data_IF_854203711904
#
_entry.id   IF_854203711904
#
_cell.length_a   1.000
_cell.length_b   1.000
_cell.length_c   1.000
_cell.angle_alpha   90.00
_cell.angle_beta   90.00
_cell.angle_gamma   90.00
#
_symmetry.space_group_name_H-M   'P 1'
#
loop_
_entity.id
_entity.type
_entity.pdbx_description
1 polymer ?
#
# COMPACT_ATOMS: atom_id res chain seq x y z
N UNK A 1 36.61 -48.27 -8.53
CA UNK A 1 35.59 -47.68 -8.17
C UNK A 1 34.64 -47.31 -9.48
N UNK A 2 33.32 -47.27 -9.34
CA UNK A 2 32.32 -47.48 -9.93
C UNK A 2 31.69 -46.04 -10.37
N UNK A 3 31.15 -45.88 -11.62
CA UNK A 3 30.64 -44.45 -11.52
C UNK A 3 28.99 -44.83 -11.22
N UNK A 4 28.42 -43.64 -9.98
CA UNK A 4 26.85 -43.83 -9.65
C UNK A 4 25.99 -44.70 -10.55
N UNK A 5 25.05 -45.07 -10.36
CA UNK A 5 23.69 -45.20 -11.20
C UNK A 5 22.73 -44.04 -10.81
N UNK A 6 21.86 -43.97 -12.07
CA UNK A 6 21.00 -42.96 -11.54
C UNK A 6 20.03 -42.86 -10.24
N UNK A 7 19.61 -44.08 -9.79
CA UNK A 7 18.94 -44.38 -8.81
C UNK A 7 20.18 -43.56 -7.42
N UNK A 8 21.32 -44.03 -7.79
CA UNK A 8 21.99 -43.95 -6.42
C UNK A 8 22.67 -42.39 -6.40
N UNK A 9 22.41 -41.64 -7.77
CA UNK A 9 22.21 -40.30 -7.77
C UNK A 9 21.97 -39.43 -7.36
N UNK A 10 20.37 -39.79 -7.05
CA UNK A 10 18.85 -39.12 -6.99
C UNK A 10 18.63 -39.23 -5.67
N UNK A 11 18.96 -40.86 -4.93
CA UNK A 11 18.76 -40.39 -3.58
C UNK A 11 19.68 -39.88 -2.43
N UNK A 12 21.04 -39.94 -3.28
CA UNK A 12 22.03 -39.02 -2.07
C UNK A 12 22.76 -39.61 -1.38
N UNK A 13 22.85 -41.61 -1.06
CA UNK A 13 23.08 -41.65 -0.03
C UNK A 13 24.24 -42.91 -0.07
N UNK A 14 24.87 -42.75 -1.09
CA UNK A 14 26.02 -43.69 -1.62
C UNK A 14 27.48 -42.73 -1.67
N UNK A 15 28.38 -43.37 -1.04
CA UNK A 15 29.48 -42.74 -1.03
C UNK A 15 30.63 -43.65 -1.76
N UNK A 16 30.24 -44.90 -2.38
CA UNK A 16 31.37 -45.85 -2.38
C UNK A 16 31.32 -45.42 -4.30
N UNK A 17 30.35 -44.68 -5.03
CA UNK A 17 30.60 -44.13 -6.10
C UNK A 17 31.17 -43.24 -6.34
N UNK A 18 31.40 -43.13 -7.73
CA UNK A 18 32.10 -41.29 -7.83
C UNK A 18 30.97 -40.87 -9.35
N UNK A 19 30.44 -39.22 -8.91
CA UNK A 19 29.11 -38.81 -9.64
C UNK A 19 30.19 -38.58 -11.20
N UNK A 20 29.54 -38.81 -12.62
CA UNK A 20 29.62 -38.42 -13.69
C UNK A 20 29.00 -37.17 -13.85
N UNK A 21 29.30 -36.14 -15.20
CA UNK A 21 28.40 -34.93 -15.39
C UNK A 21 27.07 -35.13 -15.76
N UNK A 22 26.66 -36.46 -16.06
CA UNK A 22 25.35 -36.64 -16.38
C UNK A 22 24.79 -37.09 -15.17
N UNK A 23 24.85 -37.80 -14.15
CA UNK A 23 24.69 -38.22 -12.88
C UNK A 23 24.52 -37.02 -12.45
N UNK A 24 25.37 -36.29 -12.07
CA UNK A 24 25.32 -34.50 -11.36
C UNK A 24 23.95 -34.10 -11.91
N UNK A 25 23.86 -33.77 -13.34
CA UNK A 25 22.75 -33.33 -13.36
C UNK A 25 21.46 -33.98 -13.18
N UNK A 26 21.33 -35.29 -13.54
CA UNK A 26 20.33 -35.85 -12.69
C UNK A 26 19.60 -35.83 -11.44
N UNK A 27 20.62 -35.56 -10.40
CA UNK A 27 20.62 -35.78 -9.09
C UNK A 27 20.13 -34.09 -8.94
N UNK A 28 20.20 -33.18 -9.82
CA UNK A 28 20.27 -31.36 -9.42
C UNK A 28 18.31 -31.45 -9.58
N UNK A 29 18.31 -32.52 -11.11
CA UNK A 29 16.96 -32.29 -11.82
C UNK A 29 16.14 -32.92 -11.27
N UNK A 30 16.38 -34.18 -10.18
CA UNK A 30 15.54 -34.82 -9.25
C UNK A 30 15.07 -34.20 -8.19
N UNK A 31 15.95 -33.30 -7.41
CA UNK A 31 16.33 -33.08 -6.07
C UNK A 31 15.46 -31.47 -6.12
N UNK A 32 15.11 -31.05 -7.62
CA UNK A 32 14.32 -30.00 -7.86
C UNK A 32 13.18 -29.28 -7.08
N UNK A 33 12.37 -31.39 -7.27
CA UNK A 33 11.29 -31.21 -6.96
C UNK A 33 10.62 -30.95 -5.88
N UNK A 34 11.43 -31.33 -4.74
CA UNK A 34 11.64 -32.08 -3.54
C UNK A 34 11.97 -30.78 -2.17
N UNK A 35 12.64 -29.62 -3.21
CA UNK A 35 13.47 -28.48 -1.97
C UNK A 35 13.34 -27.76 -2.68
N UNK A 36 12.31 -26.66 -2.43
CA UNK A 36 12.17 -25.01 -3.41
C UNK A 36 12.40 -25.46 -5.01
N UNK A 37 10.99 -25.32 -5.69
CA UNK A 37 11.29 -25.00 -6.46
C UNK A 37 11.71 -23.51 -6.75
N UNK A 38 12.30 -22.45 -7.20
CA UNK A 38 12.39 -21.50 -7.16
C UNK A 38 11.90 -21.02 -8.18
N UNK A 39 10.53 -20.68 -7.55
CA UNK A 39 9.91 -20.12 -8.81
C UNK A 39 10.36 -18.64 -9.37
N UNK A 40 10.67 -18.76 -11.03
CA UNK A 40 11.15 -16.94 -10.77
C UNK A 40 9.59 -16.19 -11.32
N UNK A 41 8.57 -16.73 -10.66
CA UNK A 41 7.34 -15.77 -11.09
C UNK A 41 6.85 -15.64 -9.55
N UNK A 42 6.99 -14.58 -8.94
CA UNK A 42 6.46 -14.28 -8.07
C UNK A 42 5.22 -14.02 -7.49
N UNK A 43 4.42 -15.03 -8.45
CA UNK A 43 2.86 -14.72 -8.46
C UNK A 43 2.47 -16.38 -7.64
N UNK A 44 3.30 -17.74 -8.39
CA UNK A 44 3.94 -19.01 -7.95
C UNK A 44 4.20 -19.16 -6.35
N UNK A 45 4.78 -18.13 -5.51
CA UNK A 45 5.13 -18.12 -4.41
C UNK A 45 3.89 -18.74 -3.19
N UNK A 46 4.63 -19.85 -3.26
CA UNK A 46 3.52 -19.50 -1.46
C UNK A 46 4.05 -19.05 -0.21
N UNK A 47 3.22 -18.58 0.46
CA UNK A 47 3.51 -18.13 2.16
C UNK A 47 3.81 -16.73 1.72
N UNK A 48 3.33 -15.26 0.63
CA UNK A 48 3.20 -14.19 -0.22
C UNK A 48 2.90 -13.60 1.56
N UNK A 49 4.03 -12.24 1.37
CA UNK A 49 3.67 -11.37 2.46
C UNK A 49 2.50 -10.80 2.20
N UNK A 50 1.85 -10.37 3.49
CA UNK A 50 0.52 -9.29 3.85
C UNK A 50 0.93 -7.80 4.65
N UNK A 51 -0.13 -7.42 3.55
CA UNK A 51 -0.30 -5.74 4.44
C UNK A 51 -1.57 -5.93 4.80
N UNK A 52 -2.00 -5.38 6.23
CA UNK A 52 -3.25 -5.49 6.62
C UNK A 52 -4.25 -6.67 5.87
N UNK A 53 -3.76 -7.79 6.08
CA UNK A 53 -4.02 -9.21 5.60
C UNK A 53 -3.95 -9.34 3.86
N UNK A 54 -4.18 -8.04 3.15
CA UNK A 54 -3.87 -8.04 1.89
C UNK A 54 -2.53 -8.31 1.12
N UNK A 55 -2.87 -9.66 0.20
CA UNK A 55 -1.65 -10.61 -0.14
C UNK A 55 -1.11 -9.38 -1.31
N UNK A 56 0.51 -9.36 -1.17
CA UNK A 56 0.94 -8.75 -1.88
C UNK A 56 1.15 -9.49 -3.55
N UNK A 57 0.34 -9.11 -4.43
CA UNK A 57 0.47 -9.68 -5.67
C UNK A 57 0.50 -8.10 -6.51
N UNK A 58 0.91 -8.47 -7.70
CA UNK A 58 1.12 -7.47 -9.01
C UNK A 58 1.19 -6.07 -7.89
N UNK A 59 0.45 -4.88 -8.37
CA UNK A 59 0.95 -3.58 -8.27
C UNK A 59 -0.54 -3.18 -7.31
N UNK A 60 -0.24 -2.89 -6.19
CA UNK A 60 -1.12 -2.39 -5.41
C UNK A 60 -1.19 -0.94 -4.79
N UNK A 61 -2.02 -0.15 -5.21
CA UNK A 61 -2.29 0.90 -4.86
C UNK A 61 -2.45 0.99 -2.88
N UNK A 62 -2.27 2.12 -2.14
CA UNK A 62 -1.95 2.64 -0.61
C UNK A 62 -3.82 1.84 -0.23
N UNK A 63 -4.47 2.68 -1.14
CA UNK A 63 -6.24 2.34 -0.56
C UNK A 63 -6.39 0.63 -0.91
N UNK A 64 -5.54 -0.19 -1.48
CA UNK A 64 -6.20 -1.57 -1.55
C UNK A 64 -5.44 -2.14 -0.28
N UNK A 65 -4.56 -1.37 -0.33
CA UNK A 65 -3.24 -2.41 1.75
C UNK A 65 -3.82 -1.88 2.90
N UNK A 66 -5.22 -0.63 2.72
CA UNK A 66 -5.47 -0.09 3.60
C UNK A 66 -4.99 0.98 4.33
N UNK A 67 -3.63 1.50 3.36
CA UNK A 67 -2.83 2.75 3.70
C UNK A 67 -3.45 3.59 3.27
N UNK A 68 -4.16 4.02 4.49
CA UNK A 68 -5.08 5.36 4.33
C UNK A 68 -3.70 6.87 4.87
N UNK A 69 -3.12 7.48 3.60
CA UNK A 69 -1.77 8.44 4.11
C UNK A 69 -2.97 9.32 4.73
N UNK A 70 -2.63 10.63 5.19
CA UNK A 70 -3.03 11.42 5.92
C UNK A 70 -4.00 12.59 5.31
N UNK A 71 -4.97 12.59 4.65
CA UNK A 71 -5.84 13.22 3.86
C UNK A 71 -5.98 14.52 4.34
N UNK A 72 -6.01 15.80 3.43
CA UNK A 72 -6.33 16.95 3.43
C UNK A 72 -7.54 17.37 2.11
N UNK A 73 -7.91 18.22 2.66
CA UNK A 73 -9.03 19.05 1.69
C UNK A 73 -8.83 20.68 1.46
N UNK A 74 -8.73 21.62 0.59
CA UNK A 74 -8.71 22.48 0.01
C UNK A 74 -9.88 22.95 -0.78
N UNK A 75 -10.70 24.00 0.36
CA UNK A 75 -11.63 24.53 -0.24
C UNK A 75 -11.32 25.79 -0.68
N UNK A 76 -12.39 26.34 -2.14
CA UNK A 76 -11.99 27.39 -2.38
C UNK A 76 -13.44 28.74 -2.33
N UNK A 77 -13.53 29.86 -1.56
CA UNK A 77 -14.88 30.39 -1.73
C UNK A 77 -14.10 31.73 -2.27
N UNK A 78 -14.52 31.94 -4.34
CA UNK A 78 -14.62 32.72 -4.74
C UNK A 78 -14.81 34.38 -4.38
N UNK A 79 -16.42 33.79 -3.92
CA UNK A 79 -17.13 35.11 -3.97
C UNK A 79 -17.43 35.46 -2.13
N UNK A 80 -17.27 36.61 -1.71
CA UNK A 80 -17.76 36.58 -0.68
C UNK A 80 -18.36 36.20 0.15
N UNK A 81 -19.01 35.29 1.36
CA UNK A 81 -19.87 35.08 1.72
C UNK A 81 -19.59 34.94 3.97
N UNK A 82 -20.32 35.11 4.52
CA UNK A 82 -19.71 35.36 5.93
C UNK A 82 -20.58 33.87 6.33
N UNK A 83 -20.87 33.05 5.16
CA UNK A 83 -21.16 31.13 5.67
C UNK A 83 -20.11 30.25 5.26
N UNK A 84 -19.80 29.57 5.36
CA UNK A 84 -19.47 28.85 4.19
C UNK A 84 -19.64 26.99 4.98
N UNK A 85 -20.55 26.74 3.62
CA UNK A 85 -21.04 25.28 3.89
C UNK A 85 -19.79 24.15 2.85
N UNK A 86 -19.07 23.76 3.47
CA UNK A 86 -18.14 22.86 2.70
C UNK A 86 -18.55 21.73 3.10
N UNK A 87 -18.36 20.63 1.88
CA UNK A 87 -18.21 19.37 1.78
C UNK A 87 -16.79 18.42 1.59
N UNK A 88 -16.85 17.46 2.06
CA UNK A 88 -15.35 16.75 1.79
C UNK A 88 -15.55 15.54 1.85
N UNK A 89 -14.48 15.04 1.69
CA UNK A 89 -14.00 13.59 1.09
C UNK A 89 -13.33 13.18 2.43
N UNK A 90 -12.97 13.88 3.26
CA UNK A 90 -12.10 12.96 4.54
C UNK A 90 -12.53 12.10 5.40
N UNK A 91 -13.48 11.64 5.37
CA UNK A 91 -14.28 10.66 6.40
C UNK A 91 -14.19 10.63 7.55
N UNK A 92 -13.77 11.95 8.41
CA UNK A 92 -13.19 12.09 9.40
C UNK A 92 -13.38 13.40 9.74
N UNK A 93 -13.23 13.86 11.23
CA UNK A 93 -13.37 15.61 11.27
C UNK A 93 -12.22 16.52 12.14
N UNK A 94 -11.91 17.30 10.24
CA UNK A 94 -10.83 17.90 10.13
C UNK A 94 -10.49 19.04 11.10
N UNK A 95 -9.38 19.36 10.96
CA UNK A 95 -8.53 20.51 11.68
C UNK A 95 -8.94 21.58 10.60
N UNK A 96 -9.20 22.23 10.77
CA UNK A 96 -9.43 23.57 10.15
C UNK A 96 -8.72 25.14 10.27
N UNK A 97 -7.99 25.60 8.84
CA UNK A 97 -7.29 26.85 9.15
C UNK A 97 -7.92 27.18 8.04
N UNK A 98 -8.87 28.40 8.19
CA UNK A 98 -9.38 29.48 7.09
C UNK A 98 -8.21 30.86 6.65
N UNK A 99 -7.74 30.95 5.73
CA UNK A 99 -7.57 32.39 5.20
C UNK A 99 -7.89 33.33 4.47
N UNK A 100 -8.19 34.53 4.03
CA UNK A 100 -8.42 35.71 3.22
C UNK A 100 -7.97 35.38 2.13
N UNK A 101 -8.15 36.88 1.10
CA UNK A 101 -7.80 36.30 0.23
C UNK A 101 -6.20 37.07 -0.15
N UNK A 102 -5.91 37.62 1.05
CA UNK A 102 -4.19 37.89 1.21
C UNK A 102 -3.58 36.92 1.81
N UNK A 103 -4.13 35.71 2.47
CA UNK A 103 -3.30 34.64 2.55
C UNK A 103 -3.57 35.48 4.45
N UNK A 104 -4.08 35.84 5.15
CA UNK A 104 -4.12 36.19 6.29
C UNK A 104 -4.97 34.89 6.84
N UNK A 105 -4.56 34.32 8.71
CA UNK A 105 -5.43 33.53 8.92
C UNK A 105 -6.60 34.32 9.60
N UNK A 106 -7.87 33.88 9.60
CA UNK A 106 -9.40 34.17 9.63
C UNK A 106 -10.12 33.00 10.87
N UNK A 107 -10.51 33.65 12.04
CA UNK A 107 -10.78 32.76 12.90
C UNK A 107 -12.53 32.88 12.70
N UNK A 108 -13.00 31.66 12.69
CA UNK A 108 -14.53 31.72 12.50
C UNK A 108 -15.48 30.80 13.44
N UNK A 109 -16.39 30.29 13.50
CA UNK A 109 -17.32 29.26 15.01
C UNK A 109 -17.22 28.45 13.85
N UNK A 110 -16.48 26.78 13.39
CA UNK A 110 -16.76 25.64 13.14
C UNK A 110 -17.66 24.64 13.48
N UNK A 111 -18.61 24.39 12.65
CA UNK A 111 -19.44 23.42 13.42
C UNK A 111 -19.33 22.42 12.07
N UNK A 112 -19.06 21.13 12.88
CA UNK A 112 -18.90 19.86 12.18
C UNK A 112 -20.38 19.29 12.20
N UNK A 113 -20.80 19.30 10.85
CA UNK A 113 -22.51 18.38 10.51
C UNK A 113 -22.70 16.55 10.06
N UNK A 114 -20.96 16.57 10.35
CA UNK A 114 -20.73 15.27 9.71
C UNK A 114 -19.45 14.70 9.64
N UNK A 115 -19.02 13.96 9.10
CA UNK A 115 -17.46 13.53 8.70
C UNK A 115 -17.24 13.87 7.48
N UNK A 116 -18.39 14.54 6.98
CA UNK A 116 -17.82 14.97 5.28
C UNK A 116 -18.01 15.88 4.78
N UNK A 117 -19.03 17.06 6.10
CA UNK A 117 -19.27 18.19 6.18
C UNK A 117 -19.35 18.93 7.50
N UNK A 118 -18.65 20.02 6.87
CA UNK A 118 -18.36 21.49 7.58
C UNK A 118 -18.96 22.75 7.60
N UNK A 119 -19.71 23.35 8.50
CA UNK A 119 -20.09 24.84 8.11
C UNK A 119 -19.64 26.15 9.28
N UNK A 120 -18.84 26.74 8.13
CA UNK A 120 -18.20 27.55 9.47
C UNK A 120 -18.66 29.24 9.07
N UNK A 121 -18.83 30.11 10.14
CA UNK A 121 -19.91 31.04 10.63
C UNK A 121 -18.67 32.24 10.64
N UNK A 122 -18.74 33.68 9.96
CA UNK A 122 -17.61 34.35 10.25
C UNK A 122 -18.61 35.72 10.24
N UNK A 123 -17.73 36.63 11.09
CA UNK A 123 -18.59 38.13 11.59
C UNK A 123 -18.80 38.72 10.46
N UNK A 124 -18.02 38.68 9.49
CA UNK A 124 -18.07 39.20 7.79
C UNK A 124 -18.14 38.61 6.74
N UNK A 125 -18.52 39.19 5.64
CA UNK A 125 -18.17 38.15 4.57
C UNK A 125 -17.32 38.70 3.61
N UNK A 126 -16.63 37.83 3.11
CA UNK A 126 -14.60 37.35 2.37
C UNK A 126 -14.64 35.90 1.76
N UNK A 127 -13.76 35.99 0.68
CA UNK A 127 -13.54 35.44 -0.26
C UNK A 127 -12.07 34.57 0.37
N UNK A 128 -11.85 33.57 -0.01
CA UNK A 128 -10.29 33.12 0.83
C UNK A 128 -9.95 31.71 0.58
N UNK A 129 -9.64 30.65 1.37
CA UNK A 129 -9.72 29.62 1.58
C UNK A 129 -9.40 28.67 2.86
N UNK A 130 -10.27 27.39 2.80
CA UNK A 130 -9.98 26.78 4.04
C UNK A 130 -9.64 25.70 3.57
N UNK A 131 -8.49 25.22 4.41
CA UNK A 131 -7.36 23.79 4.67
C UNK A 131 -8.06 23.28 5.65
N UNK A 132 -8.34 22.43 5.33
CA UNK A 132 -8.77 20.78 6.24
C UNK A 132 -7.89 19.73 6.55
N UNK A 133 -7.56 18.97 7.51
CA UNK A 133 -6.42 18.28 7.48
C UNK A 133 -6.84 16.94 8.90
#
# INVERSE_FOLDING_TARGET
MLPATKSQAENGVDNKTYMTPLRTKQAILANKSGGGSGTSNYNDLEGKPKINNVTLEGNKTSSELGLTGDKHFTYIKSTPDSVWEITHDLDKYPSVTVVDSAGSVVMGDITYTSKSAIKITFSAAFSGKAYLN
#
